data_IF_932620442388
#
_entry.id   IF_932620442388
#
_cell.length_a   1.000
_cell.length_b   1.000
_cell.length_c   1.000
_cell.angle_alpha   90.00
_cell.angle_beta   90.00
_cell.angle_gamma   90.00
#
_symmetry.space_group_name_H-M   'P 1'
#
loop_
_entity.id
_entity.type
_entity.pdbx_description
1 polymer ?
#
# COMPACT_ATOMS: atom_id res chain seq x y z
N UNK A 1 14.08 -0.02 38.43
CA UNK A 1 13.30 0.47 37.99
C UNK A 1 13.53 1.38 36.26
N UNK A 2 14.72 1.82 35.80
CA UNK A 2 14.86 2.11 34.91
C UNK A 2 14.80 0.97 33.65
N UNK A 3 15.40 0.18 33.73
CA UNK A 3 15.05 -1.32 32.95
C UNK A 3 13.63 -1.76 33.10
N UNK A 4 12.58 -1.29 33.34
CA UNK A 4 11.22 -2.19 33.45
C UNK A 4 10.71 -0.78 33.00
N UNK A 5 11.07 0.51 33.26
CA UNK A 5 10.37 1.72 32.36
C UNK A 5 10.96 1.44 31.08
N UNK A 6 12.34 1.14 30.63
CA UNK A 6 12.40 1.06 29.26
C UNK A 6 11.76 -0.13 28.65
N UNK A 7 11.75 -1.33 29.35
CA UNK A 7 10.68 -2.57 28.61
C UNK A 7 9.20 -2.20 28.42
N UNK A 8 8.82 -0.96 29.30
CA UNK A 8 6.86 -0.87 28.96
C UNK A 8 7.38 0.24 28.03
N UNK A 9 8.31 0.91 27.36
CA UNK A 9 8.13 1.77 26.26
C UNK A 9 7.71 1.28 24.76
N UNK A 10 7.56 -0.37 24.47
CA UNK A 10 6.52 0.37 23.15
C UNK A 10 5.06 -0.16 23.85
N UNK A 11 4.23 0.15 24.99
CA UNK A 11 3.40 -0.01 25.41
C UNK A 11 3.06 1.04 26.04
N UNK A 12 3.39 1.98 25.95
CA UNK A 12 3.11 3.54 25.69
C UNK A 12 2.16 3.69 24.18
N UNK A 13 1.59 4.93 24.87
CA UNK A 13 0.80 5.38 23.51
C UNK A 13 1.73 5.76 22.54
N UNK A 14 2.66 6.42 22.77
CA UNK A 14 4.07 6.95 21.83
C UNK A 14 4.94 5.51 21.50
N UNK A 15 4.78 4.65 21.98
CA UNK A 15 5.48 3.52 21.60
C UNK A 15 4.37 2.41 20.53
N UNK A 16 2.93 2.64 20.76
CA UNK A 16 1.92 2.13 19.94
C UNK A 16 2.06 3.30 18.48
N UNK A 17 1.91 4.24 18.32
CA UNK A 17 2.39 5.10 17.42
C UNK A 17 3.41 4.46 16.75
N UNK A 18 4.54 4.10 17.12
CA UNK A 18 5.82 3.40 16.65
C UNK A 18 6.02 2.62 16.06
N UNK A 19 5.15 1.39 16.62
CA UNK A 19 4.60 0.23 16.54
C UNK A 19 3.72 0.34 14.87
N UNK A 20 2.83 0.46 15.11
CA UNK A 20 1.89 1.27 14.39
C UNK A 20 2.79 1.45 12.82
N UNK A 21 3.47 2.61 12.67
CA UNK A 21 4.13 3.23 11.89
C UNK A 21 5.17 1.84 11.38
N UNK A 22 5.76 1.45 12.35
CA UNK A 22 6.85 0.40 11.74
C UNK A 22 5.91 -0.82 11.20
N UNK A 23 5.15 -1.13 11.33
CA UNK A 23 3.85 -2.44 10.75
C UNK A 23 3.89 -2.00 9.46
N UNK A 24 3.12 -0.28 9.35
CA UNK A 24 3.07 0.18 8.14
C UNK A 24 4.03 -0.52 7.02
N UNK A 25 4.99 0.34 7.26
CA UNK A 25 5.86 0.83 6.69
C UNK A 25 7.06 -0.84 6.17
N UNK A 26 6.73 -1.87 7.51
CA UNK A 26 7.39 -3.28 7.20
C UNK A 26 6.23 -3.80 6.56
N UNK A 27 4.98 -3.67 6.21
CA UNK A 27 4.49 -4.36 5.48
C UNK A 27 4.42 -3.63 4.03
N UNK A 28 4.88 -2.97 3.70
CA UNK A 28 5.00 -2.37 2.48
C UNK A 28 6.23 -3.35 1.58
N UNK A 29 7.33 -3.05 2.86
CA UNK A 29 8.87 -3.88 2.39
C UNK A 29 8.16 -5.02 2.50
N UNK A 30 7.89 -5.74 3.00
CA UNK A 30 7.53 -7.09 3.05
C UNK A 30 7.11 -7.76 1.79
N UNK A 31 5.52 -6.86 1.23
CA UNK A 31 5.15 -7.57 0.28
C UNK A 31 5.86 -6.46 -0.90
N UNK A 32 7.07 -6.09 -1.19
CA UNK A 32 7.92 -5.74 -2.26
C UNK A 32 8.82 -7.16 -2.32
N UNK A 33 9.40 -7.57 -1.36
CA UNK A 33 10.44 -8.29 -1.35
C UNK A 33 9.62 -10.20 -1.37
N UNK A 34 8.24 -10.07 -1.05
CA UNK A 34 7.77 -11.49 -1.30
C UNK A 34 7.42 -11.27 -2.52
N UNK A 35 6.68 -10.30 -2.93
CA UNK A 35 6.59 -9.89 -4.50
C UNK A 35 6.78 -10.52 -5.42
N UNK A 36 8.61 -10.28 -5.49
CA UNK A 36 9.50 -10.36 -6.23
C UNK A 36 9.73 -11.91 -6.38
N UNK A 37 9.93 -12.73 -4.54
CA UNK A 37 10.27 -13.52 -5.09
C UNK A 37 9.79 -14.88 -5.18
N UNK A 38 8.02 -14.27 -5.01
CA UNK A 38 7.67 -15.23 -5.29
C UNK A 38 6.93 -15.08 -7.14
N UNK A 39 7.00 -13.82 -8.15
CA UNK A 39 6.91 -13.84 -9.05
C UNK A 39 8.24 -14.31 -10.04
N UNK A 40 9.50 -14.87 -9.72
CA UNK A 40 10.59 -15.62 -9.44
C UNK A 40 10.31 -17.14 -9.43
N UNK A 41 9.67 -17.48 -8.83
CA UNK A 41 9.05 -18.98 -8.30
C UNK A 41 8.38 -19.20 -9.16
N UNK A 42 7.27 -19.14 -9.16
CA UNK A 42 5.88 -19.46 -9.60
C UNK A 42 5.69 -19.40 -11.04
N UNK A 43 5.41 -20.07 -11.36
CA UNK A 43 4.55 -19.94 -13.13
C UNK A 43 3.37 -18.66 -13.25
N UNK A 44 3.36 -17.75 -14.26
CA UNK A 44 2.80 -16.60 -13.99
C UNK A 44 1.14 -16.70 -13.93
N UNK A 45 0.75 -17.66 -14.26
CA UNK A 45 -0.78 -18.02 -14.17
C UNK A 45 -1.15 -18.23 -12.28
N UNK A 46 0.01 -18.87 -12.06
CA UNK A 46 0.16 -19.78 -10.60
C UNK A 46 0.08 -18.04 -9.54
N UNK A 47 1.18 -17.76 -10.03
CA UNK A 47 1.19 -16.11 -9.36
C UNK A 47 0.32 -15.40 -9.02
N UNK A 48 -0.15 -15.05 -10.44
CA UNK A 48 -1.59 -14.48 -10.46
C UNK A 48 -2.53 -14.65 -9.75
N UNK A 49 -3.02 -15.78 -9.39
CA UNK A 49 -4.00 -16.69 -8.62
C UNK A 49 -3.79 -16.21 -7.49
N UNK A 50 -2.32 -16.38 -6.98
CA UNK A 50 -1.80 -16.18 -5.66
C UNK A 50 -1.98 -14.82 -5.11
N UNK A 51 -1.63 -14.13 -5.91
CA UNK A 51 -1.64 -12.36 -5.97
C UNK A 51 -3.00 -11.86 -6.21
N UNK A 52 -3.77 -12.44 -6.54
CA UNK A 52 -5.42 -12.25 -6.55
C UNK A 52 -6.14 -12.63 -5.08
N UNK A 53 -5.10 -13.15 -4.04
CA UNK A 53 -5.77 -13.41 -3.00
C UNK A 53 -5.22 -13.13 -1.55
N UNK A 54 -4.07 -12.44 -2.09
CA UNK A 54 -2.96 -12.17 -1.06
C UNK A 54 -2.88 -10.43 -1.14
N UNK A 55 -3.05 -9.55 -2.59
CA UNK A 55 -3.12 -8.32 -2.68
C UNK A 55 -4.24 -8.00 -1.35
N UNK A 56 -5.67 -8.36 -1.30
CA UNK A 56 -6.53 -7.79 -0.71
C UNK A 56 -6.17 -7.65 0.55
N UNK A 57 -5.75 -8.76 1.36
CA UNK A 57 -5.29 -8.92 2.32
C UNK A 57 -4.00 -7.96 3.07
N UNK A 58 -3.29 -7.84 1.80
CA UNK A 58 -2.14 -6.74 2.28
C UNK A 58 -2.81 -5.36 2.35
N UNK A 59 -3.47 -5.21 1.27
CA UNK A 59 -4.07 -3.57 1.26
C UNK A 59 -5.20 -3.70 2.53
N UNK A 60 -6.01 -4.25 2.85
CA UNK A 60 -6.65 -4.24 4.03
C UNK A 60 -5.80 -3.63 5.40
N UNK A 61 -5.06 -4.69 5.50
CA UNK A 61 -3.85 -4.69 6.73
C UNK A 61 -2.87 -3.67 6.33
N UNK A 62 -2.70 -2.91 5.42
CA UNK A 62 -1.57 -1.64 5.36
C UNK A 62 -2.77 -0.53 5.52
N UNK A 63 -3.76 -0.42 4.85
CA UNK A 63 -4.77 0.11 5.12
C UNK A 63 -5.55 0.80 6.39
N UNK A 64 -5.54 -0.72 7.46
CA UNK A 64 -5.91 -0.66 8.41
C UNK A 64 -5.10 -0.20 9.85
N UNK A 65 -3.65 -0.04 9.27
CA UNK A 65 -2.29 0.09 9.97
C UNK A 65 -2.29 1.31 9.89
N UNK A 66 -2.30 2.21 8.82
CA UNK A 66 -1.98 3.28 8.26
C UNK A 66 -3.12 4.24 9.24
N UNK A 67 -4.59 4.12 8.77
CA UNK A 67 -5.59 4.40 9.60
C UNK A 67 -5.22 4.60 11.16
N UNK A 68 -4.74 3.53 11.76
CA UNK A 68 -4.74 3.68 13.19
C UNK A 68 -3.48 4.51 13.26
N UNK A 69 -2.71 4.79 12.67
CA UNK A 69 -1.79 5.36 12.90
C UNK A 69 -2.03 7.11 12.51
N UNK A 70 -2.49 7.16 11.67
CA UNK A 70 -3.72 8.70 11.71
C UNK A 70 -4.74 9.04 12.49
N UNK A 71 -5.50 8.07 13.32
CA UNK A 71 -6.13 8.33 14.09
C UNK A 71 -5.01 9.06 15.33
N UNK A 72 -3.63 8.39 15.60
CA UNK A 72 -3.17 8.02 16.96
C UNK A 72 -2.34 9.49 16.61
N UNK A 73 -1.98 9.63 15.64
CA UNK A 73 -1.30 11.25 14.98
C UNK A 73 -2.53 12.01 15.24
N UNK A 74 -3.93 12.29 15.27
CA UNK A 74 -4.66 13.07 15.33
C UNK A 74 -5.10 12.83 17.27
N UNK A 75 -4.94 12.14 17.44
CA UNK A 75 -5.32 12.22 19.45
C UNK A 75 -3.71 12.69 20.04
N UNK A 76 -2.82 13.17 19.40
CA UNK A 76 -1.34 14.12 19.57
C UNK A 76 -2.07 14.87 19.56
N UNK A 77 -2.34 15.35 18.13
CA UNK A 77 -2.09 16.91 17.66
C UNK A 77 -3.60 17.24 17.34
N UNK A 78 -4.40 17.33 18.36
CA UNK A 78 -6.48 17.62 18.35
C UNK A 78 -6.45 19.06 17.48
N UNK A 79 -5.00 19.55 17.39
CA UNK A 79 -5.15 21.17 16.61
C UNK A 79 -5.53 20.87 15.14
N UNK A 80 -4.96 19.94 14.28
CA UNK A 80 -4.98 19.71 13.26
C UNK A 80 -6.73 19.29 12.65
N UNK A 81 -7.32 18.83 13.49
CA UNK A 81 -8.93 19.09 13.39
C UNK A 81 -9.72 20.49 13.70
N UNK A 82 -9.05 20.72 14.76
CA UNK A 82 -10.28 22.06 15.44
C UNK A 82 -10.21 23.00 14.58
N UNK A 83 -9.03 23.49 13.77
CA UNK A 83 -8.75 24.75 13.18
C UNK A 83 -8.09 25.18 12.17
N UNK A 84 -8.19 25.29 10.87
CA UNK A 84 -6.80 25.65 9.60
C UNK A 84 -6.68 26.01 10.06
N UNK A 85 -6.36 27.34 10.89
CA UNK A 85 -5.93 28.41 10.74
C UNK A 85 -4.60 28.36 12.16
N UNK A 86 -4.86 27.61 13.10
CA UNK A 86 -4.04 27.53 14.08
C UNK A 86 -3.72 26.37 14.67
N UNK A 87 -2.14 26.81 14.52
CA UNK A 87 -1.03 25.95 14.92
C UNK A 87 -1.30 24.83 15.71
N UNK A 88 -1.17 23.51 15.76
CA UNK A 88 -0.93 22.40 14.73
C UNK A 88 -1.59 22.47 13.55
N UNK A 89 -1.51 23.15 11.85
CA UNK A 89 -2.42 22.77 11.26
C UNK A 89 -1.77 22.22 9.76
N UNK A 90 -2.43 21.44 8.84
CA UNK A 90 -2.19 21.04 7.90
C UNK A 90 -0.84 21.60 6.85
N UNK A 91 -0.56 22.98 6.88
CA UNK A 91 0.28 23.42 5.20
C UNK A 91 1.15 23.86 6.52
N UNK A 92 1.90 23.84 6.83
CA UNK A 92 3.12 24.65 7.65
C UNK A 92 3.30 24.24 8.90
N UNK A 93 2.77 23.04 9.94
CA UNK A 93 3.39 22.80 10.78
C UNK A 93 4.00 21.26 10.32
N UNK A 94 4.85 20.91 11.21
CA UNK A 94 5.72 19.60 11.34
C UNK A 94 4.53 18.31 11.26
N UNK A 95 3.68 18.57 12.15
CA UNK A 95 2.75 18.01 12.79
C UNK A 95 1.65 17.76 11.40
N UNK A 96 1.24 18.48 10.45
CA UNK A 96 0.55 18.73 10.18
C UNK A 96 1.67 17.72 8.35
N UNK A 97 2.10 18.58 8.40
CA UNK A 97 3.19 17.86 7.25
C UNK A 97 3.00 16.38 7.60
N UNK A 98 3.43 15.62 8.55
CA UNK A 98 3.43 14.34 9.39
C UNK A 98 1.95 13.81 8.69
N UNK A 99 1.10 13.95 8.85
CA UNK A 99 -0.26 14.21 9.02
C UNK A 99 -0.58 13.80 7.53
N UNK A 100 -0.42 14.46 6.50
CA UNK A 100 -0.24 14.57 5.07
C UNK A 100 0.49 13.65 4.70
N UNK A 101 1.79 13.30 5.07
CA UNK A 101 2.47 11.80 4.49
C UNK A 101 1.02 10.75 5.03
N UNK A 102 1.09 10.54 6.24
CA UNK A 102 0.12 9.48 6.54
C UNK A 102 -1.06 8.97 5.54
N UNK A 103 -1.68 10.56 5.31
CA UNK A 103 -3.03 10.26 4.52
C UNK A 103 -2.23 10.24 3.16
N UNK A 104 -1.22 10.90 2.31
CA UNK A 104 -0.77 10.40 1.48
C UNK A 104 -0.51 9.08 0.88
N UNK A 105 -0.05 8.43 2.29
CA UNK A 105 0.14 6.70 1.94
C UNK A 105 -1.18 5.96 2.42
N UNK A 106 -2.58 6.35 2.65
CA UNK A 106 -3.43 5.63 3.31
C UNK A 106 -4.48 6.22 1.68
N UNK A 107 -4.41 6.88 1.71
CA UNK A 107 -5.40 7.38 0.25
C UNK A 107 -5.01 6.42 -1.35
N UNK A 108 -3.60 5.90 -1.78
CA UNK A 108 -3.54 4.65 -2.58
C UNK A 108 -3.42 3.66 -1.92
N UNK A 109 -3.33 3.37 -0.43
CA UNK A 109 -3.85 1.93 -0.12
C UNK A 109 -5.08 1.84 -0.31
N UNK A 110 -6.33 2.53 -0.25
CA UNK A 110 -7.64 2.63 -0.32
C UNK A 110 -7.90 2.60 -1.75
N UNK A 111 -7.54 3.16 -2.55
CA UNK A 111 -8.14 2.85 -4.17
C UNK A 111 -7.57 2.01 -4.77
N UNK A 112 -6.31 1.65 -3.93
CA UNK A 112 -5.73 -0.30 -4.95
C UNK A 112 -6.53 -1.06 -3.94
N UNK A 113 -6.87 -1.30 -2.47
CA UNK A 113 -8.00 -2.37 -2.50
C UNK A 113 -9.28 -2.01 -2.74
N UNK A 114 -9.86 -1.02 -2.95
CA UNK A 114 -10.98 -0.40 -3.79
C UNK A 114 -11.44 -0.67 -5.20
N UNK A 115 -10.64 -0.38 -5.61
CA UNK A 115 -10.74 -0.37 -6.91
C UNK A 115 -10.01 -0.74 -7.85
N UNK A 116 -8.73 -0.10 -7.77
CA UNK A 116 -7.18 -0.51 -8.97
C UNK A 116 -7.04 -1.93 -8.98
N UNK A 117 -6.91 -2.47 -7.80
CA UNK A 117 -6.56 -4.41 -7.55
C UNK A 117 -7.53 -5.20 -7.93
N UNK A 118 -8.42 -5.03 -7.60
CA UNK A 118 -9.50 -5.75 -8.08
C UNK A 118 -9.73 -5.58 -9.57
N UNK A 119 -9.93 -4.70 -9.89
CA UNK A 119 -9.84 -4.34 -11.79
C UNK A 119 -8.51 -4.99 -12.31
N UNK A 120 -7.51 -4.83 -11.86
CA UNK A 120 -6.49 -5.45 -12.40
C UNK A 120 -6.43 -6.68 -11.95
N UNK A 121 -7.26 -7.21 -11.56
CA UNK A 121 -7.49 -8.81 -11.31
C UNK A 121 -8.42 -9.54 -12.04
N UNK A 122 -9.35 -8.68 -12.47
CA UNK A 122 -10.28 -9.32 -13.27
C UNK A 122 -9.65 -9.40 -14.55
N UNK A 123 -9.12 -8.43 -15.17
CA UNK A 123 -8.62 -8.17 -16.57
C UNK A 123 -7.56 -9.37 -16.58
N UNK A 124 -6.95 -9.55 -15.59
CA UNK A 124 -5.78 -10.81 -15.59
C UNK A 124 -6.93 -12.12 -15.20
N UNK A 125 -7.32 -12.46 -15.43
CA UNK A 125 -8.30 -13.33 -15.14
C UNK A 125 -9.27 -13.40 -16.74
N UNK A 126 -10.02 -12.33 -17.14
CA UNK A 126 -10.30 -12.32 -18.13
C UNK A 126 -8.86 -12.45 -19.53
N UNK A 127 -7.53 -12.13 -19.19
CA UNK A 127 -6.64 -12.65 -19.69
C UNK A 127 -6.24 -13.95 -19.91
N UNK A 128 -5.96 -14.45 -18.40
CA UNK A 128 -6.14 -16.05 -18.91
C UNK A 128 -6.64 -16.88 -19.71
N UNK A 129 -8.10 -16.50 -19.81
CA UNK A 129 -8.92 -17.16 -20.04
C UNK A 129 -8.95 -17.72 -21.75
N UNK A 130 -8.57 -15.94 -22.12
CA UNK A 130 -8.37 -15.73 -23.40
C UNK A 130 -7.70 -16.35 -24.10
N UNK A 131 -5.96 -16.30 -23.12
CA UNK A 131 -5.26 -17.43 -23.61
C UNK A 131 -5.19 -18.56 -23.52
N UNK A 132 -6.68 -19.34 -22.91
CA UNK A 132 -6.72 -20.83 -23.45
C UNK A 132 -7.42 -20.79 -24.22
N UNK A 133 -8.65 -20.00 -24.75
CA UNK A 133 -9.31 -19.92 -26.17
C UNK A 133 -8.16 -20.39 -27.19
N UNK A 134 -6.97 -19.16 -27.48
CA UNK A 134 -6.46 -19.26 -28.26
C UNK A 134 -5.08 -20.11 -28.38
N UNK A 135 -5.31 -20.58 -27.46
CA UNK A 135 -3.91 -21.78 -27.19
C UNK A 135 -2.97 -20.86 -27.19
N UNK A 136 -2.46 -19.46 -26.99
CA UNK A 136 -1.15 -18.84 -27.17
C UNK A 136 -1.18 -17.68 -25.81
N UNK A 137 0.45 -17.68 -25.46
CA UNK A 137 0.26 -16.78 -24.50
C UNK A 137 0.29 -15.52 -25.10
N UNK A 138 0.36 -14.24 -23.86
CA UNK A 138 -0.19 -13.39 -24.00
C UNK A 138 1.56 -12.32 -24.49
N UNK A 139 2.58 -12.94 -24.96
CA UNK A 139 3.61 -12.35 -25.27
C UNK A 139 4.10 -12.66 -26.68
N UNK A 140 3.89 -13.91 -26.94
CA UNK A 140 3.88 -14.60 -28.32
C UNK A 140 3.24 -14.03 -29.84
N UNK A 141 4.08 -14.03 -30.89
CA UNK A 141 3.71 -13.02 -31.99
C UNK A 141 2.06 -13.80 -32.40
N UNK A 142 1.37 -12.69 -33.31
CA UNK A 142 0.28 -12.55 -33.99
C UNK A 142 -0.82 -12.89 -32.74
N UNK A 143 -0.86 -13.02 -31.41
CA UNK A 143 -1.88 -13.08 -30.38
C UNK A 143 -3.47 -12.08 -31.04
N UNK A 144 -4.62 -12.33 -30.93
CA UNK A 144 -6.04 -12.20 -31.58
C UNK A 144 -5.85 -10.57 -30.69
N UNK A 145 -6.83 -9.97 -31.54
CA UNK A 145 -6.50 -7.95 -31.02
C UNK A 145 -7.30 -7.99 -29.80
N UNK A 146 -8.35 -9.08 -29.11
CA UNK A 146 -8.53 -9.25 -27.83
C UNK A 146 -7.53 -9.65 -27.24
N UNK A 147 -6.97 -10.50 -26.95
CA UNK A 147 -5.89 -10.24 -26.10
C UNK A 147 -4.79 -9.25 -25.78
N UNK A 148 -4.42 -8.58 -27.19
CA UNK A 148 -3.98 -7.49 -26.79
C UNK A 148 -4.81 -6.17 -26.07
N UNK A 149 -5.84 -5.98 -26.50
CA UNK A 149 -6.35 -4.98 -25.91
C UNK A 149 -6.47 -5.55 -24.28
N UNK A 150 -6.76 -7.10 -24.04
CA UNK A 150 -6.52 -7.12 -22.30
C UNK A 150 -4.98 -7.01 -21.75
N UNK A 151 -4.33 -7.35 -22.89
CA UNK A 151 -2.57 -7.04 -22.42
C UNK A 151 -2.35 -5.44 -21.66
N UNK A 152 -3.30 -4.38 -22.96
CA UNK A 152 -3.09 -3.52 -22.75
C UNK A 152 -3.98 -2.67 -21.36
N UNK A 153 -4.75 -3.46 -21.25
CA UNK A 153 -6.04 -2.39 -19.70
C UNK A 153 -4.97 -3.09 -18.67
N UNK A 154 -4.53 -4.60 -18.50
CA UNK A 154 -4.00 -5.24 -17.27
C UNK A 154 -2.43 -4.35 -17.12
N UNK A 155 -2.02 -4.02 -18.13
CA UNK A 155 -0.77 -3.47 -17.89
C UNK A 155 -1.43 -1.72 -17.43
N UNK A 156 -1.84 -1.26 -17.71
CA UNK A 156 -2.75 0.01 -17.34
C UNK A 156 -3.14 -0.07 -15.97
N UNK A 157 -3.80 -1.08 -15.92
CA UNK A 157 -4.63 -1.45 -14.10
C UNK A 157 -3.24 -1.57 -13.30
N UNK A 158 -2.34 -2.83 -13.80
CA UNK A 158 -1.34 -3.38 -12.75
C UNK A 158 -0.22 -1.73 -12.23
N UNK A 159 0.05 -0.63 -13.65
CA UNK A 159 0.81 0.24 -13.46
C UNK A 159 0.74 1.11 -12.62
N UNK A 160 -0.93 1.30 -12.51
CA UNK A 160 -1.57 2.24 -12.09
C UNK A 160 -1.55 1.75 -10.23
N UNK A 161 -1.67 0.56 -9.69
CA UNK A 161 -1.75 0.35 -8.90
C UNK A 161 -0.16 0.09 -7.89
N UNK A 162 0.89 -0.28 -9.09
CA UNK A 162 1.71 -0.32 -8.37
C UNK A 162 2.27 1.06 -8.18
N UNK A 163 2.33 2.15 -8.68
CA UNK A 163 2.64 3.62 -8.21
C UNK A 163 1.94 4.47 -7.70
N UNK A 164 0.60 3.59 -6.81
CA UNK A 164 0.16 4.53 -6.12
C UNK A 164 0.56 3.48 -4.72
N UNK A 165 0.79 1.99 -4.64
CA UNK A 165 1.54 1.43 -3.71
C UNK A 165 3.19 1.98 -3.70
N UNK A 166 3.39 2.43 -4.65
CA UNK A 166 5.27 3.09 -4.62
C UNK A 166 4.88 4.30 -3.75
N UNK A 167 3.60 5.37 -3.86
CA UNK A 167 3.53 6.74 -3.21
C UNK A 167 3.40 6.13 -2.25
N UNK A 168 2.30 4.82 -1.63
CA UNK A 168 2.46 4.48 -0.38
C UNK A 168 3.77 4.47 0.60
N UNK A 169 4.54 3.55 0.21
CA UNK A 169 5.75 3.57 0.60
C UNK A 169 6.88 4.26 0.84
N UNK A 170 6.63 5.37 0.18
CA UNK A 170 7.73 6.38 0.17
C UNK A 170 6.87 7.64 1.16
N UNK A 171 5.53 7.76 1.47
CA UNK A 171 4.69 8.38 2.56
C UNK A 171 5.32 7.96 3.74
N UNK A 172 5.15 6.72 3.70
CA UNK A 172 5.28 5.52 5.44
C UNK A 172 7.11 5.98 5.36
N UNK A 173 7.84 6.15 4.61
CA UNK A 173 9.15 6.12 4.39
C UNK A 173 9.80 7.71 5.15
N UNK A 174 8.88 8.81 4.14
CA UNK A 174 9.11 9.85 4.14
C UNK A 174 8.55 10.43 6.08
N UNK A 175 8.01 9.74 6.16
CA UNK A 175 7.23 10.32 7.54
C UNK A 175 7.74 9.55 8.73
N UNK A 176 8.96 8.08 8.83
CA UNK A 176 9.92 8.27 9.46
C UNK A 176 11.38 9.12 9.56
N UNK A 177 11.72 9.32 8.32
CA UNK A 177 12.54 10.76 8.08
C UNK A 177 12.35 11.71 9.15
N UNK A 178 10.71 12.62 8.61
CA UNK A 178 10.21 13.76 9.05
C UNK A 178 9.81 13.54 10.88
N UNK A 179 10.38 12.47 11.34
CA UNK A 179 9.34 12.32 12.72
C UNK A 179 11.33 12.15 13.44
N UNK A 180 12.34 11.50 12.49
CA UNK A 180 13.58 11.51 12.81
C UNK A 180 13.99 12.78 13.28
N UNK A 181 14.24 13.82 12.69
CA UNK A 181 14.76 15.14 12.71
C UNK A 181 14.30 15.82 13.39
#
# INVERSE_FOLDING_TARGET
MAIFQSALAPFTVKGFYLITWGTALGTNVWNTVSGYRTYKTLPRQTFGTLQSRLQPLYFTFSSLATSTLLFTHYWFHPGLISSPRVPPHHTSSPEGQQALMIIASLVPQLLNLLVVSPLASDVMFERHRQERVEGKEYDEPNVSETLQKLNKKFSIYHGIASALNTISFLGLAGLGLAVSM
#
